data_IF_778344924679
#
_entry.id   IF_778344924679
#
_cell.length_a   1.000
_cell.length_b   1.000
_cell.length_c   1.000
_cell.angle_alpha   90.00
_cell.angle_beta   90.00
_cell.angle_gamma   90.00
#
_symmetry.space_group_name_H-M   'P 1'
#
loop_
_entity.id
_entity.type
_entity.pdbx_description
1 polymer ?
#
# COMPACT_ATOMS: atom_id res chain seq x y z
N UNK A 1 36.35 -13.30 17.09
CA UNK A 1 36.59 -13.77 15.80
C UNK A 1 34.85 -14.20 15.49
N UNK A 2 34.48 -14.73 14.51
CA UNK A 2 33.12 -14.63 14.00
C UNK A 2 33.34 -15.59 12.99
N UNK A 3 32.71 -16.83 13.42
CA UNK A 3 32.91 -18.15 12.51
C UNK A 3 31.59 -19.33 13.17
N UNK A 4 31.36 -20.27 12.19
CA UNK A 4 31.06 -21.52 12.46
C UNK A 4 31.05 -22.25 13.85
N UNK A 5 32.62 -22.21 13.96
CA UNK A 5 33.54 -22.71 15.35
C UNK A 5 32.92 -21.72 16.28
N UNK A 6 32.14 -21.09 16.27
CA UNK A 6 31.27 -20.27 17.79
C UNK A 6 29.94 -20.75 17.98
N UNK A 7 29.88 -21.67 17.50
CA UNK A 7 28.35 -22.50 17.38
C UNK A 7 28.15 -23.66 18.24
N UNK A 8 28.01 -23.66 19.39
CA UNK A 8 28.27 -24.92 20.18
C UNK A 8 27.12 -26.01 19.32
N UNK A 9 27.69 -27.29 19.09
CA UNK A 9 27.19 -28.34 18.24
C UNK A 9 27.13 -28.46 16.87
N UNK A 10 27.72 -27.42 16.25
CA UNK A 10 28.47 -27.83 14.92
C UNK A 10 28.63 -29.01 14.45
N UNK A 11 28.44 -28.83 13.33
CA UNK A 11 29.19 -29.26 12.52
C UNK A 11 30.22 -29.32 11.47
N UNK A 12 31.30 -29.57 12.09
CA UNK A 12 32.68 -29.20 11.66
C UNK A 12 33.36 -29.98 10.06
N UNK A 13 32.88 -30.96 9.95
CA UNK A 13 33.54 -31.93 9.11
C UNK A 13 32.45 -31.75 8.04
N UNK A 14 33.71 -30.89 6.98
CA UNK A 14 33.41 -30.83 5.70
C UNK A 14 31.82 -29.69 5.40
N UNK A 15 31.99 -29.09 4.35
CA UNK A 15 32.08 -27.25 3.87
C UNK A 15 29.94 -27.51 3.86
N UNK A 16 29.34 -28.78 3.52
CA UNK A 16 28.22 -28.95 3.33
C UNK A 16 27.38 -28.84 4.91
N UNK A 17 28.01 -29.82 5.80
CA UNK A 17 27.60 -29.78 6.90
C UNK A 17 27.69 -28.39 8.02
N UNK A 18 28.56 -27.51 8.17
CA UNK A 18 29.15 -26.12 8.10
C UNK A 18 27.80 -24.98 8.18
N UNK A 19 28.01 -25.03 6.66
CA UNK A 19 26.96 -24.00 5.83
C UNK A 19 25.59 -24.58 6.29
N UNK A 20 25.27 -25.79 6.26
CA UNK A 20 23.90 -25.93 7.11
C UNK A 20 23.49 -25.98 8.64
N UNK A 21 24.61 -25.85 9.31
CA UNK A 21 24.42 -25.47 10.58
C UNK A 21 24.38 -23.96 10.95
N UNK A 22 25.20 -23.02 10.15
CA UNK A 22 24.72 -21.97 10.12
C UNK A 22 23.63 -21.09 9.79
N UNK A 23 22.91 -21.56 8.34
CA UNK A 23 22.01 -21.14 8.10
C UNK A 23 20.94 -21.58 9.08
N UNK A 24 20.89 -22.95 9.60
CA UNK A 24 20.07 -23.01 10.65
C UNK A 24 19.67 -22.77 11.61
N UNK A 25 21.33 -22.27 12.49
CA UNK A 25 20.82 -21.20 13.23
C UNK A 25 20.83 -19.54 13.42
N UNK A 26 21.05 -19.49 11.80
CA UNK A 26 20.39 -17.82 11.50
C UNK A 26 18.81 -17.87 10.86
N UNK A 27 18.42 -19.11 10.43
CA UNK A 27 16.71 -19.16 10.55
C UNK A 27 16.32 -19.20 11.90
N UNK A 28 16.68 -19.93 12.69
CA UNK A 28 16.05 -19.74 14.22
C UNK A 28 15.86 -18.71 14.92
N UNK A 29 17.02 -17.99 14.19
CA UNK A 29 17.50 -16.79 15.51
C UNK A 29 16.72 -15.73 14.70
N UNK A 30 16.67 -15.77 12.72
CA UNK A 30 15.43 -14.95 12.72
C UNK A 30 14.08 -14.55 13.33
N UNK A 31 13.51 -16.01 12.94
CA UNK A 31 12.10 -16.58 12.91
C UNK A 31 11.80 -16.62 14.67
N UNK A 32 12.90 -16.43 15.65
CA UNK A 32 12.71 -16.47 16.69
C UNK A 32 12.28 -17.55 17.67
N UNK A 33 12.48 -18.66 16.54
CA UNK A 33 11.78 -20.15 17.15
C UNK A 33 12.87 -21.11 18.16
N UNK A 34 14.41 -20.59 18.06
CA UNK A 34 15.67 -21.18 18.83
C UNK A 34 15.37 -22.55 19.45
N UNK A 35 15.01 -23.38 18.39
CA UNK A 35 15.33 -25.33 19.18
C UNK A 35 16.07 -25.28 20.47
N UNK A 36 16.97 -24.71 20.67
CA UNK A 36 18.62 -24.61 21.62
C UNK A 36 19.20 -25.70 21.11
N UNK A 37 18.91 -26.16 19.98
CA UNK A 37 20.39 -27.31 19.50
C UNK A 37 21.38 -26.27 18.90
N UNK A 38 21.42 -24.71 18.71
CA UNK A 38 22.42 -24.60 18.24
C UNK A 38 22.76 -23.24 18.67
N UNK A 39 23.79 -22.87 19.93
CA UNK A 39 23.78 -21.67 20.12
C UNK A 39 25.24 -21.18 20.28
N UNK A 40 24.96 -19.27 19.79
CA UNK A 40 26.17 -19.00 19.97
C UNK A 40 26.81 -18.94 21.50
N UNK A 41 28.15 -19.46 21.30
CA UNK A 41 29.34 -19.05 22.28
C UNK A 41 30.67 -18.26 22.64
N UNK A 42 30.73 -17.28 21.44
CA UNK A 42 31.85 -16.39 21.50
C UNK A 42 30.78 -14.80 21.01
N UNK A 43 30.96 -14.17 22.41
CA UNK A 43 30.95 -12.90 22.55
C UNK A 43 29.91 -12.08 21.06
N UNK A 44 31.26 -12.25 19.85
CA UNK A 44 31.05 -12.24 18.51
C UNK A 44 29.57 -12.47 17.94
N UNK A 45 29.61 -13.63 18.21
CA UNK A 45 28.17 -14.62 17.22
C UNK A 45 27.08 -13.86 18.52
N UNK A 46 27.08 -13.95 19.35
CA UNK A 46 25.95 -13.28 20.38
C UNK A 46 25.41 -12.35 20.04
N UNK A 47 26.24 -11.14 19.83
CA UNK A 47 25.77 -9.84 19.36
C UNK A 47 25.25 -10.12 17.95
N UNK A 48 26.05 -10.65 17.22
CA UNK A 48 25.03 -10.95 15.64
C UNK A 48 24.00 -11.33 15.60
N UNK A 49 23.60 -12.47 16.40
CA UNK A 49 22.18 -13.44 17.27
C UNK A 49 21.29 -12.11 17.46
N UNK A 50 22.05 -11.33 18.34
CA UNK A 50 21.00 -10.48 19.19
C UNK A 50 20.24 -9.64 18.04
N UNK A 51 21.08 -8.91 17.31
CA UNK A 51 20.92 -8.12 16.22
C UNK A 51 20.21 -8.30 15.10
N UNK A 52 20.34 -10.08 14.51
CA UNK A 52 19.37 -10.61 13.49
C UNK A 52 17.99 -10.69 14.13
N UNK A 53 17.76 -11.67 15.49
CA UNK A 53 16.34 -11.57 16.52
C UNK A 53 16.16 -10.02 15.87
N UNK A 54 16.61 -9.19 16.31
CA UNK A 54 15.74 -8.20 16.46
C UNK A 54 15.49 -7.55 14.70
N UNK A 55 16.17 -8.04 14.04
CA UNK A 55 15.41 -7.47 12.27
C UNK A 55 14.50 -8.72 11.96
N UNK A 56 14.62 -9.60 12.89
CA UNK A 56 13.55 -10.77 12.25
C UNK A 56 12.49 -9.93 12.61
N UNK A 57 12.05 -9.85 14.03
CA UNK A 57 10.58 -9.09 14.58
C UNK A 57 10.42 -8.08 13.57
N UNK A 58 11.26 -6.84 13.31
CA UNK A 58 11.08 -5.72 12.85
C UNK A 58 10.54 -6.38 11.33
N UNK A 59 11.54 -7.22 10.64
CA UNK A 59 11.19 -7.62 9.40
C UNK A 59 9.36 -8.00 9.32
N UNK A 60 8.95 -8.88 10.37
CA UNK A 60 7.55 -9.56 10.35
C UNK A 60 7.01 -8.62 10.95
N UNK A 61 6.98 -7.61 11.24
CA UNK A 61 6.30 -6.48 11.75
C UNK A 61 6.22 -5.77 10.23
N UNK A 62 6.93 -4.85 9.91
CA UNK A 62 7.36 -4.08 8.93
C UNK A 62 6.28 -4.99 7.43
N UNK A 63 6.76 -6.44 7.33
CA UNK A 63 5.56 -7.23 6.08
C UNK A 63 3.81 -6.90 6.61
N UNK A 64 4.01 -7.19 7.89
CA UNK A 64 2.53 -7.11 8.00
C UNK A 64 2.01 -5.77 8.04
N UNK A 65 2.84 -4.98 8.15
CA UNK A 65 2.52 -3.43 8.31
C UNK A 65 1.75 -3.00 6.72
N UNK A 66 3.00 -3.31 5.80
CA UNK A 66 2.65 -3.15 4.30
C UNK A 66 1.71 -3.84 3.49
N UNK A 67 1.52 -5.40 4.06
CA UNK A 67 0.55 -5.96 4.03
C UNK A 67 -1.11 -5.45 3.82
N UNK A 68 -1.26 -4.29 5.22
CA UNK A 68 -2.71 -4.60 5.70
C UNK A 68 -2.31 -2.43 4.96
N UNK A 69 -1.48 -2.30 4.75
CA UNK A 69 -1.00 -0.46 3.98
C UNK A 69 -1.22 -0.63 2.51
N UNK A 70 -1.59 -2.13 1.61
CA UNK A 70 -1.80 -2.22 0.45
C UNK A 70 -3.12 -2.55 0.34
N UNK A 71 -3.88 -3.43 1.44
CA UNK A 71 -5.48 -3.94 1.65
C UNK A 71 -5.93 -2.58 2.30
N UNK A 72 -5.51 -1.68 2.85
CA UNK A 72 -6.16 -0.34 3.23
C UNK A 72 -6.46 0.57 2.50
N UNK A 73 -6.03 0.77 1.07
CA UNK A 73 -5.96 1.57 -0.05
C UNK A 73 -7.84 1.34 -0.79
N UNK A 74 -8.83 2.34 -0.18
CA UNK A 74 -9.97 1.93 -1.09
C UNK A 74 -9.53 2.35 -2.51
N UNK A 75 -10.25 1.79 -3.19
CA UNK A 75 -10.18 1.82 -4.78
C UNK A 75 -11.81 1.99 -4.50
N UNK A 76 -12.43 3.34 -5.11
CA UNK A 76 -13.78 3.83 -5.66
C UNK A 76 -13.45 3.41 -7.28
N UNK A 77 -14.73 2.44 -7.32
CA UNK A 77 -15.28 2.36 -9.00
C UNK A 77 -16.21 2.75 -9.54
N UNK A 78 -15.92 4.20 -9.72
CA UNK A 78 -17.31 5.21 -10.75
C UNK A 78 -17.45 4.64 -11.89
N UNK A 79 -18.72 4.57 -12.44
CA UNK A 79 -18.57 4.36 -14.19
C UNK A 79 -19.43 6.26 -14.36
N UNK A 80 -18.76 6.75 -15.44
CA UNK A 80 -18.99 7.81 -15.58
C UNK A 80 -19.93 7.65 -17.23
N UNK A 81 -20.95 8.64 -17.26
CA UNK A 81 -21.48 8.86 -18.68
C UNK A 81 -20.77 9.01 -19.54
N UNK A 82 -20.74 8.43 -20.64
CA UNK A 82 -19.96 8.27 -22.14
C UNK A 82 -20.42 9.99 -22.50
N UNK A 83 -21.03 10.59 -22.41
CA UNK A 83 -21.69 12.13 -22.88
C UNK A 83 -22.05 12.99 -22.13
N UNK A 84 -21.92 14.20 -22.01
CA UNK A 84 -22.95 15.34 -21.02
C UNK A 84 -23.71 15.40 -21.95
N UNK A 85 -24.77 15.99 -21.24
CA UNK A 85 -25.87 16.65 -22.12
C UNK A 85 -26.00 17.74 -21.73
N UNK A 86 -26.22 18.83 -22.66
CA UNK A 86 -26.83 20.22 -22.49
C UNK A 86 -28.63 20.72 -22.47
N UNK A 87 -28.85 20.02 -21.49
CA UNK A 87 -30.99 20.09 -21.56
C UNK A 87 -31.35 21.11 -20.83
N UNK A 88 -32.38 21.81 -21.05
CA UNK A 88 -33.67 22.56 -20.72
C UNK A 88 -33.55 21.76 -18.98
N UNK A 89 -33.74 22.43 -18.23
CA UNK A 89 -33.83 22.25 -16.45
C UNK A 89 -34.39 23.58 -15.95
N UNK A 90 -36.02 23.01 -15.48
CA UNK A 90 -36.80 24.24 -14.52
C UNK A 90 -36.74 25.39 -15.77
N UNK A 91 -35.71 26.82 -15.34
CA UNK A 91 -36.56 27.49 -16.50
C UNK A 91 -35.00 28.05 -17.13
N UNK A 92 -34.22 27.13 -16.90
CA UNK A 92 -32.57 27.69 -18.31
C UNK A 92 -32.43 26.52 -18.23
N UNK A 93 -31.27 26.18 -19.04
CA UNK A 93 -30.13 25.34 -19.65
C UNK A 93 -29.41 24.98 -18.63
N UNK A 94 -29.11 23.20 -18.20
CA UNK A 94 -28.54 22.37 -17.28
C UNK A 94 -27.16 21.80 -18.01
N UNK A 95 -25.90 21.37 -17.91
CA UNK A 95 -25.00 20.33 -18.10
C UNK A 95 -25.40 19.14 -16.94
N UNK A 96 -25.95 18.51 -17.96
CA UNK A 96 -25.90 16.82 -17.17
C UNK A 96 -25.14 15.68 -17.68
N UNK A 97 -24.48 15.11 -16.71
CA UNK A 97 -23.85 13.90 -16.60
C UNK A 97 -24.30 12.76 -15.34
N UNK A 98 -24.10 11.85 -15.58
CA UNK A 98 -24.24 10.66 -14.52
C UNK A 98 -22.94 10.14 -14.27
N UNK A 99 -22.85 9.66 -12.88
CA UNK A 99 -21.91 8.55 -12.45
C UNK A 99 -23.00 7.62 -11.67
N UNK A 100 -22.05 6.69 -11.36
CA UNK A 100 -23.01 5.38 -10.67
C UNK A 100 -22.11 4.63 -10.45
N UNK A 101 -22.36 3.89 -8.92
CA UNK A 101 -21.34 3.34 -8.21
C UNK A 101 -20.97 2.05 -8.96
N UNK A 102 -20.17 1.38 -9.28
CA UNK A 102 -19.79 -0.43 -10.23
C UNK A 102 -19.26 -1.04 -8.81
N UNK A 103 -19.09 -0.60 -7.96
CA UNK A 103 -19.19 -1.85 -6.33
C UNK A 103 -20.15 -2.15 -6.09
N UNK A 104 -20.28 -3.64 -5.30
CA UNK A 104 -21.54 -3.58 -4.40
C UNK A 104 -21.41 -3.10 -3.13
N UNK A 105 -20.25 -2.41 -2.79
CA UNK A 105 -20.42 -1.23 -1.12
C UNK A 105 -20.90 -0.21 -1.66
N UNK A 106 -21.36 0.37 -0.43
CA UNK A 106 -22.07 1.62 -0.38
C UNK A 106 -20.92 2.58 -0.22
N UNK A 107 -21.04 3.33 -1.31
CA UNK A 107 -20.07 4.91 -0.53
C UNK A 107 -21.08 6.09 -0.46
N UNK A 108 -20.38 6.21 1.14
CA UNK A 108 -20.71 7.34 2.22
C UNK A 108 -20.15 8.67 1.93
N UNK A 109 -21.00 9.75 2.35
CA UNK A 109 -20.27 10.80 2.33
C UNK A 109 -19.39 11.70 1.01
N UNK A 110 -19.95 11.56 -0.17
CA UNK A 110 -19.61 11.93 -1.31
C UNK A 110 -19.66 13.26 -1.69
N UNK A 111 -18.37 13.83 -2.34
CA UNK A 111 -18.58 15.15 -2.50
C UNK A 111 -17.84 14.96 -3.91
N UNK A 112 -19.13 15.75 -4.97
CA UNK A 112 -18.46 16.02 -6.16
C UNK A 112 -17.77 17.13 -6.60
N UNK A 113 -16.91 17.39 -7.28
CA UNK A 113 -16.93 18.80 -7.83
C UNK A 113 -16.25 18.73 -9.51
N UNK A 114 -17.04 19.62 -10.45
CA UNK A 114 -16.65 19.68 -11.82
C UNK A 114 -15.63 20.82 -12.08
N UNK A 115 -15.00 21.10 -12.49
CA UNK A 115 -13.85 21.98 -13.46
C UNK A 115 -14.04 22.32 -15.16
N UNK A 116 -14.51 23.08 -15.16
CA UNK A 116 -14.43 23.53 -16.55
C UNK A 116 -13.10 24.22 -17.25
N UNK A 117 -12.21 23.53 -18.01
CA UNK A 117 -10.74 24.05 -18.42
C UNK A 117 -11.09 24.75 -19.43
N UNK A 118 -10.77 26.10 -20.26
CA UNK A 118 -10.94 26.64 -21.69
C UNK A 118 -9.52 27.14 -21.74
N UNK A 119 -8.66 26.38 -22.68
CA UNK A 119 -7.67 27.28 -23.29
C UNK A 119 -7.97 28.23 -24.12
N UNK A 120 -7.59 29.57 -23.59
CA UNK A 120 -7.00 30.54 -24.18
C UNK A 120 -5.95 30.68 -25.00
N UNK A 121 -6.58 31.09 -26.06
CA UNK A 121 -5.44 31.57 -27.52
C UNK A 121 -5.19 33.05 -27.57
N UNK A 122 -4.72 33.83 -26.61
CA UNK A 122 -4.53 35.14 -26.23
C UNK A 122 -2.89 34.60 -27.11
N UNK A 123 -2.70 35.47 -28.22
CA UNK A 123 -1.22 35.71 -29.27
C UNK A 123 -0.30 35.50 -27.84
N UNK A 124 -0.34 35.06 -26.91
CA UNK A 124 1.35 34.31 -26.03
C UNK A 124 1.62 33.79 -25.52
N UNK A 125 0.65 32.44 -26.04
CA UNK A 125 0.72 30.93 -25.36
C UNK A 125 -0.79 30.40 -25.31
N UNK A 126 -0.50 29.03 -24.80
CA UNK A 126 -1.82 28.81 -24.63
C UNK A 126 -2.09 28.58 -22.80
N UNK A 127 -3.03 29.38 -22.81
CA UNK A 127 -3.05 29.35 -20.98
C UNK A 127 -4.38 28.66 -20.77
N UNK A 128 -4.33 27.58 -19.90
CA UNK A 128 -5.41 27.03 -19.36
C UNK A 128 -5.72 27.90 -18.47
N UNK A 129 -7.25 28.11 -18.41
CA UNK A 129 -8.21 29.07 -17.74
C UNK A 129 -9.04 27.76 -16.53
N UNK A 130 -9.19 27.76 -15.47
CA UNK A 130 -9.96 27.19 -14.48
C UNK A 130 -10.95 27.34 -14.34
N UNK A 131 -12.16 27.15 -14.47
CA UNK A 131 -13.40 27.45 -13.57
C UNK A 131 -14.11 26.59 -12.95
N UNK A 132 -14.13 26.42 -11.83
CA UNK A 132 -15.23 25.40 -10.91
C UNK A 132 -16.83 25.85 -11.58
N UNK A 133 -17.55 24.95 -11.72
CA UNK A 133 -19.16 25.23 -12.09
C UNK A 133 -19.79 24.70 -10.96
N UNK A 134 -20.59 25.53 -10.31
CA UNK A 134 -21.51 25.30 -9.33
C UNK A 134 -22.34 23.87 -9.57
N UNK A 135 -22.53 23.20 -8.37
CA UNK A 135 -23.42 21.94 -8.98
C UNK A 135 -24.92 22.09 -7.99
N UNK A 136 -25.70 21.04 -8.13
CA UNK A 136 -27.30 21.54 -7.82
C UNK A 136 -27.58 20.35 -6.62
N UNK A 137 -26.51 19.47 -6.30
CA UNK A 137 -26.16 18.29 -5.72
C UNK A 137 -24.52 18.19 -5.66
N UNK A 138 -23.56 19.02 -5.22
CA UNK A 138 -22.28 19.22 -4.69
C UNK A 138 -22.04 17.74 -3.37
N UNK A 139 -22.95 17.48 -2.53
CA UNK A 139 -22.54 16.26 -1.90
C UNK A 139 -23.82 15.51 -1.23
N UNK A 140 -23.71 14.18 -1.56
CA UNK A 140 -24.43 13.05 -1.50
C UNK A 140 -24.23 12.42 -0.27
N UNK A 141 -24.98 11.82 0.69
CA UNK A 141 -24.88 11.02 1.59
C UNK A 141 -24.86 9.36 1.70
N UNK A 142 -25.49 9.22 0.59
CA UNK A 142 -25.49 7.39 0.07
C UNK A 142 -25.44 7.80 -1.40
N UNK A 143 -24.36 7.19 -1.73
CA UNK A 143 -24.76 6.49 -3.69
C UNK A 143 -24.38 4.83 -3.51
N UNK A 144 -26.17 4.42 -3.82
CA UNK A 144 -26.44 3.35 -4.38
C UNK A 144 -26.01 2.40 -5.20
N UNK A 145 -26.09 1.41 -4.45
CA UNK A 145 -25.41 0.39 -5.98
C UNK A 145 -26.60 0.22 -7.66
N UNK A 146 -26.27 0.13 -8.47
CA UNK A 146 -26.83 -0.21 -9.58
C UNK A 146 -27.19 -1.18 -10.00
#
# INVERSE_FOLDING_TARGET
AVGVEQLQRAELHGLWPRWRSALGFSMQTLTTVRYGHLAPMGNGAWLLATLESMLGVLGLGLFSAITYARIARPTARLLFSERALIAPFREGWSLQFRVANRRDTLLMDVEARVLLVLADKDGQGERLNYYQLPLQLDRITFLPLT
#
